data_IF_747828345551
#
_entry.id   IF_747828345551
#
_cell.length_a   1.000
_cell.length_b   1.000
_cell.length_c   1.000
_cell.angle_alpha   90.00
_cell.angle_beta   90.00
_cell.angle_gamma   90.00
#
_symmetry.space_group_name_H-M   'P 1'
#
loop_
_entity.id
_entity.type
_entity.pdbx_description
1 polymer ?
#
# COMPACT_ATOMS: atom_id res chain seq x y z
N UNK A 1 -10.45 29.50 11.70
CA UNK A 1 -10.24 29.83 10.42
C UNK A 1 -9.84 28.22 10.26
N UNK A 2 -10.74 27.75 8.87
CA UNK A 2 -10.85 26.15 8.18
C UNK A 2 -9.42 26.23 7.73
N UNK A 3 -8.55 25.06 7.89
CA UNK A 3 -7.33 24.59 7.74
C UNK A 3 -7.59 23.91 6.27
N UNK A 4 -8.81 23.40 5.48
CA UNK A 4 -9.40 23.32 4.62
C UNK A 4 -9.59 23.60 3.18
N UNK A 5 -10.17 25.25 3.89
CA UNK A 5 -10.77 26.27 2.79
C UNK A 5 -10.07 26.69 2.27
N UNK A 6 -10.64 26.68 0.45
CA UNK A 6 -9.71 27.23 -0.49
C UNK A 6 -10.23 28.87 -0.37
N UNK A 7 -9.29 29.77 0.12
CA UNK A 7 -9.39 31.39 0.03
C UNK A 7 -9.81 31.73 -1.52
N UNK A 8 -11.21 31.99 -1.78
CA UNK A 8 -11.46 32.49 -3.84
C UNK A 8 -10.17 32.99 -3.95
N UNK A 9 -9.17 32.37 -4.01
CA UNK A 9 -7.79 32.44 -5.54
C UNK A 9 -7.79 33.66 -6.08
N UNK A 10 -7.47 34.70 -6.42
CA UNK A 10 -7.82 35.69 -7.18
C UNK A 10 -7.32 35.26 -8.72
N UNK A 11 -7.30 34.08 -9.13
CA UNK A 11 -6.82 33.70 -9.93
C UNK A 11 -7.71 33.01 -10.84
N UNK A 12 -9.22 32.93 -10.70
CA UNK A 12 -10.13 32.34 -11.09
C UNK A 12 -11.52 32.95 -11.38
N UNK A 13 -11.16 34.77 -11.42
CA UNK A 13 -12.75 34.79 -11.35
C UNK A 13 -13.43 34.31 -13.05
N UNK A 14 -12.86 33.88 -14.00
CA UNK A 14 -13.66 33.67 -15.52
C UNK A 14 -13.84 32.45 -15.56
N UNK A 15 -13.56 31.26 -15.27
CA UNK A 15 -13.60 30.23 -14.92
C UNK A 15 -15.13 29.34 -14.72
N UNK A 16 -16.13 29.95 -15.18
CA UNK A 16 -17.32 29.77 -15.29
C UNK A 16 -17.63 28.04 -15.37
N UNK A 17 -16.77 27.44 -16.36
CA UNK A 17 -17.24 26.22 -16.93
C UNK A 17 -16.48 24.83 -15.64
N UNK A 18 -15.95 25.39 -14.54
CA UNK A 18 -15.51 25.13 -13.35
C UNK A 18 -16.05 24.92 -12.43
N UNK A 19 -17.75 25.73 -12.06
CA UNK A 19 -18.10 25.97 -11.51
C UNK A 19 -18.60 24.42 -10.49
N UNK A 20 -18.91 22.90 -11.27
CA UNK A 20 -19.24 22.00 -10.95
C UNK A 20 -18.37 21.47 -10.26
N UNK A 21 -16.77 21.43 -10.73
CA UNK A 21 -15.68 20.66 -10.42
C UNK A 21 -15.42 21.57 -9.27
N UNK A 22 -15.04 23.16 -8.87
CA UNK A 22 -15.02 23.98 -7.75
C UNK A 22 -15.80 23.30 -7.02
N UNK A 23 -17.09 23.04 -6.88
CA UNK A 23 -18.18 22.82 -6.30
C UNK A 23 -17.94 21.01 -5.17
N UNK A 24 -17.42 20.21 -6.28
CA UNK A 24 -16.83 19.02 -5.75
C UNK A 24 -16.05 18.91 -5.05
N UNK A 25 -14.80 19.88 -5.34
CA UNK A 25 -13.72 20.40 -4.51
C UNK A 25 -14.36 20.82 -3.14
N UNK A 26 -14.94 22.04 -2.85
CA UNK A 26 -15.93 22.12 -2.17
C UNK A 26 -16.19 21.53 -1.01
N UNK A 27 -17.08 20.42 -1.68
CA UNK A 27 -17.86 19.19 -1.02
C UNK A 27 -16.77 18.17 -0.29
N UNK A 28 -15.49 18.44 -0.86
CA UNK A 28 -15.01 17.26 -0.44
C UNK A 28 -14.16 17.74 0.13
N UNK A 29 -13.21 19.08 0.40
CA UNK A 29 -13.07 19.44 1.30
C UNK A 29 -13.73 20.29 2.58
N UNK A 30 -15.04 20.32 2.42
CA UNK A 30 -15.98 20.32 3.97
C UNK A 30 -16.02 18.87 4.40
N UNK A 31 -16.13 17.67 3.59
CA UNK A 31 -15.84 16.60 4.20
C UNK A 31 -14.48 16.06 4.93
N UNK A 32 -14.00 16.30 4.54
CA UNK A 32 -12.33 16.29 5.08
C UNK A 32 -12.35 17.09 6.69
N UNK A 33 -12.97 18.30 6.64
CA UNK A 33 -12.93 19.21 7.73
C UNK A 33 -13.85 19.31 8.71
N UNK A 34 -15.15 18.22 8.50
CA UNK A 34 -15.97 17.67 9.67
C UNK A 34 -15.53 16.66 9.76
N UNK A 35 -14.88 15.69 8.98
CA UNK A 35 -14.25 14.45 9.34
C UNK A 35 -13.08 14.30 10.63
N UNK A 36 -12.71 16.01 11.00
CA UNK A 36 -11.71 15.71 12.09
C UNK A 36 -10.06 15.35 11.63
N UNK A 37 -9.92 14.82 10.86
CA UNK A 37 -8.45 14.29 9.81
C UNK A 37 -7.59 15.12 10.51
N UNK A 38 -7.64 16.55 9.61
CA UNK A 38 -6.82 17.92 10.29
C UNK A 38 -6.01 17.68 11.77
N UNK A 39 -6.97 16.86 12.65
CA UNK A 39 -6.39 17.17 13.81
C UNK A 39 -4.88 15.91 13.67
N UNK A 40 -5.07 14.87 12.92
CA UNK A 40 -3.72 13.79 12.83
C UNK A 40 -2.71 14.93 12.17
N UNK A 41 -2.91 15.67 11.52
CA UNK A 41 -1.68 16.52 10.71
C UNK A 41 -1.05 17.19 11.56
N UNK A 42 -2.31 18.13 12.57
CA UNK A 42 -1.29 18.90 13.45
C UNK A 42 -0.33 18.51 14.28
N UNK A 43 -0.63 17.53 14.94
CA UNK A 43 0.63 16.53 15.13
C UNK A 43 1.85 16.82 14.94
N UNK A 44 1.90 17.03 13.71
CA UNK A 44 3.28 16.66 12.75
C UNK A 44 3.26 18.36 12.29
N UNK A 45 3.02 19.79 12.39
CA UNK A 45 3.13 20.54 12.04
C UNK A 45 3.75 21.31 12.69
N UNK A 46 3.49 20.88 14.01
CA UNK A 46 3.97 21.51 15.45
C UNK A 46 5.69 21.74 15.69
N UNK A 47 6.21 20.73 15.45
CA UNK A 47 6.96 20.93 15.07
C UNK A 47 8.35 21.53 13.74
N UNK A 48 7.76 21.83 13.08
CA UNK A 48 8.28 23.02 12.36
C UNK A 48 8.95 24.06 13.01
N UNK A 49 10.26 24.28 13.60
CA UNK A 49 10.74 25.39 14.35
C UNK A 49 10.88 26.30 13.04
N UNK A 50 11.26 27.77 14.05
CA UNK A 50 11.32 29.15 12.61
C UNK A 50 12.95 29.30 12.58
N UNK A 51 12.92 27.97 11.95
CA UNK A 51 14.69 28.14 11.31
C UNK A 51 14.63 28.92 9.85
N UNK A 52 15.13 29.96 9.84
CA UNK A 52 15.04 30.18 8.28
C UNK A 52 15.36 28.61 7.21
N UNK A 53 14.45 29.30 6.59
CA UNK A 53 14.75 28.36 4.87
C UNK A 53 13.61 28.78 3.89
N UNK A 54 12.54 27.62 3.32
CA UNK A 54 12.29 27.25 2.43
C UNK A 54 10.81 27.13 2.98
N UNK A 55 9.98 28.10 2.86
CA UNK A 55 8.57 27.42 3.56
C UNK A 55 7.68 25.88 3.74
N UNK A 56 7.75 25.54 4.70
CA UNK A 56 7.11 23.94 4.80
C UNK A 56 5.98 24.41 4.00
N UNK A 57 5.84 23.22 3.16
CA UNK A 57 4.47 22.83 2.41
C UNK A 57 3.73 22.55 3.45
N UNK A 58 2.42 23.49 3.72
CA UNK A 58 1.44 22.99 4.11
C UNK A 58 0.37 21.57 4.07
N UNK A 59 0.61 21.12 5.24
CA UNK A 59 0.44 19.41 5.48
C UNK A 59 -1.19 19.28 5.20
N UNK A 60 -2.09 20.01 5.75
CA UNK A 60 -3.48 19.68 5.67
C UNK A 60 -3.82 20.01 4.07
N UNK A 61 -3.69 21.00 3.73
CA UNK A 61 -3.57 20.85 1.67
C UNK A 61 -2.88 19.67 1.10
N UNK A 62 -1.79 19.01 1.60
CA UNK A 62 -1.41 18.37 1.24
C UNK A 62 -1.76 16.85 1.36
N UNK A 63 -2.43 16.62 2.45
CA UNK A 63 -3.33 15.70 3.05
C UNK A 63 -4.10 15.66 2.07
N UNK A 64 -5.45 16.89 2.13
CA UNK A 64 -6.01 17.16 0.96
C UNK A 64 -5.95 16.64 -0.72
N UNK A 65 -4.67 16.89 -0.83
CA UNK A 65 -4.93 16.90 -2.73
C UNK A 65 -3.93 15.25 -2.78
N UNK A 66 -3.47 14.49 -2.03
CA UNK A 66 -3.22 12.99 -1.89
C UNK A 66 -4.68 12.21 -2.33
N UNK A 67 -5.02 12.76 -0.79
CA UNK A 67 -6.75 12.06 -0.60
C UNK A 67 -7.88 12.48 -2.32
N UNK A 68 -7.45 13.57 -2.65
CA UNK A 68 -8.38 13.67 -3.57
C UNK A 68 -7.72 13.52 -4.72
N UNK A 69 -6.25 12.79 -4.65
CA UNK A 69 -5.73 11.81 -6.01
C UNK A 69 -5.71 10.93 -6.50
N UNK A 70 -5.94 10.51 -4.88
CA UNK A 70 -6.48 9.28 -4.78
C UNK A 70 -8.28 8.33 -4.81
N UNK A 71 -8.59 9.27 -5.01
CA UNK A 71 -10.42 9.47 -5.53
C UNK A 71 -10.29 9.99 -6.94
N UNK A 72 -9.79 9.44 -7.57
CA UNK A 72 -9.39 10.36 -9.06
C UNK A 72 -8.46 9.18 -10.01
N UNK A 73 -8.11 8.70 -9.12
CA UNK A 73 -7.11 7.26 -9.53
C UNK A 73 -5.96 7.36 -9.86
N UNK A 74 -5.16 8.69 -9.37
CA UNK A 74 -3.90 9.28 -9.11
C UNK A 74 -3.26 8.22 -8.25
N UNK A 75 -2.93 7.04 -8.33
CA UNK A 75 -1.75 6.74 -7.35
C UNK A 75 -0.82 6.76 -7.21
N UNK A 76 -0.03 7.01 -8.00
CA UNK A 76 1.67 7.43 -8.48
C UNK A 76 2.37 8.59 -7.76
N UNK A 77 3.24 8.40 -6.53
CA UNK A 77 3.94 9.87 -6.51
C UNK A 77 4.15 10.80 -7.74
N UNK A 78 4.51 10.49 -8.86
CA UNK A 78 4.78 11.26 -10.02
C UNK A 78 3.60 11.84 -10.41
N UNK A 79 2.39 11.40 -10.70
CA UNK A 79 0.88 11.48 -11.53
C UNK A 79 1.06 12.78 -10.47
N UNK A 80 0.70 12.64 -8.77
CA UNK A 80 0.45 13.96 -7.50
C UNK A 80 1.19 14.84 -7.87
N UNK A 81 2.41 14.61 -8.05
CA UNK A 81 3.59 15.50 -8.41
C UNK A 81 2.89 16.48 -9.45
N UNK A 82 3.25 16.04 -10.63
CA UNK A 82 2.28 16.42 -11.82
C UNK A 82 0.57 17.17 -11.44
N UNK A 83 0.04 16.55 -11.37
CA UNK A 83 -1.11 17.20 -11.04
C UNK A 83 -0.64 18.43 -10.17
N UNK A 84 -0.37 18.35 -9.12
CA UNK A 84 -0.26 19.75 -8.27
C UNK A 84 0.72 21.08 -9.17
N UNK A 85 1.08 20.41 -10.79
CA UNK A 85 2.15 21.63 -11.63
C UNK A 85 1.12 21.42 -12.85
N UNK A 86 0.23 20.79 -12.95
CA UNK A 86 -0.56 20.93 -14.45
C UNK A 86 -2.00 21.24 -14.05
N UNK A 87 -2.48 20.74 -13.14
CA UNK A 87 -3.92 20.29 -13.07
C UNK A 87 -4.75 21.53 -11.91
N UNK A 88 -5.62 22.42 -13.06
CA UNK A 88 -5.77 23.53 -12.01
C UNK A 88 -6.60 23.17 -10.59
N UNK A 89 -6.88 21.95 -10.60
CA UNK A 89 -7.85 21.75 -9.31
C UNK A 89 -6.97 21.22 -8.23
N UNK A 90 -5.29 20.50 -8.33
CA UNK A 90 -4.49 20.27 -7.58
C UNK A 90 -4.06 22.06 -7.36
N UNK A 91 -3.87 22.80 -8.49
CA UNK A 91 -3.37 23.94 -8.33
C UNK A 91 -4.17 24.82 -6.95
N UNK A 92 -5.14 25.18 -7.57
CA UNK A 92 -5.63 25.76 -6.63
C UNK A 92 -5.65 25.64 -5.20
N UNK A 93 -6.10 23.91 -4.33
CA UNK A 93 -5.85 23.07 -3.55
C UNK A 93 -4.62 23.36 -2.89
N UNK A 94 -3.82 23.06 -3.47
CA UNK A 94 -2.31 23.53 -2.88
C UNK A 94 -2.12 25.33 -2.87
N UNK A 95 -2.75 26.00 -3.56
CA UNK A 95 -2.60 27.38 -3.64
C UNK A 95 -1.34 27.70 -4.17
N UNK A 96 -0.68 27.12 -5.32
CA UNK A 96 0.36 27.35 -6.75
C UNK A 96 1.66 27.31 -6.09
N UNK A 97 1.33 26.11 -4.48
CA UNK A 97 2.73 25.30 -4.05
C UNK A 97 2.43 24.19 -4.77
N UNK A 98 3.96 23.53 -5.27
CA UNK A 98 4.10 22.46 -6.06
C UNK A 98 5.34 21.80 -5.35
N UNK A 99 4.72 20.89 -4.84
CA UNK A 99 5.57 19.90 -4.22
C UNK A 99 5.82 18.94 -4.61
N UNK A 100 7.39 18.49 -5.20
CA UNK A 100 8.12 17.45 -5.56
C UNK A 100 7.05 16.09 -4.94
N UNK A 101 8.07 15.32 -5.62
CA UNK A 101 7.09 13.40 -5.59
C UNK A 101 7.84 13.07 -4.45
N UNK A 102 9.39 13.69 -3.91
CA UNK A 102 9.83 13.26 -2.95
C UNK A 102 9.32 13.88 -1.30
N UNK A 103 8.72 14.83 -1.62
CA UNK A 103 8.08 15.41 -0.98
C UNK A 103 6.38 15.21 -0.25
N UNK A 104 5.92 14.58 -1.24
CA UNK A 104 4.55 14.20 -1.17
C UNK A 104 5.03 12.39 -0.68
N UNK A 105 6.35 12.21 -1.12
CA UNK A 105 6.85 10.43 -0.70
C UNK A 105 6.87 10.54 1.05
N UNK A 106 7.64 11.50 1.49
CA UNK A 106 8.25 12.12 2.61
C UNK A 106 6.66 12.03 3.72
N UNK A 107 5.56 13.01 2.93
CA UNK A 107 4.50 13.16 3.85
C UNK A 107 3.62 11.75 4.17
N UNK A 108 3.58 11.24 2.60
CA UNK A 108 3.09 10.11 2.89
C UNK A 108 3.50 8.73 4.17
N UNK A 109 4.90 8.73 3.74
CA UNK A 109 5.53 8.15 4.46
C UNK A 109 5.38 8.36 6.33
N UNK A 110 5.96 9.24 6.41
CA UNK A 110 5.32 10.18 7.90
C UNK A 110 3.97 10.03 8.05
N UNK A 111 3.48 10.76 7.35
CA UNK A 111 1.67 11.08 8.01
C UNK A 111 0.61 9.96 7.99
N UNK A 112 0.70 9.73 6.62
CA UNK A 112 -0.36 9.27 5.78
C UNK A 112 -0.40 7.52 7.06
N UNK A 113 0.65 6.94 6.12
CA UNK A 113 0.89 5.61 6.65
C UNK A 113 0.62 4.71 7.87
N UNK A 114 1.69 5.68 8.98
CA UNK A 114 1.14 5.59 10.20
C UNK A 114 0.01 5.37 11.06
N UNK A 115 -0.70 6.55 10.10
CA UNK A 115 -2.24 7.04 10.69
C UNK A 115 -3.34 6.34 9.28
N UNK A 116 -2.83 5.43 8.84
CA UNK A 116 -3.64 5.21 7.67
C UNK A 116 -5.21 4.86 8.15
N UNK A 117 -5.32 3.89 8.92
CA UNK A 117 -6.73 3.35 9.49
C UNK A 117 -7.50 4.18 10.09
N UNK A 118 -6.92 5.21 10.75
CA UNK A 118 -7.95 6.26 11.35
C UNK A 118 -8.18 7.51 10.69
N UNK A 119 -7.66 7.27 9.45
CA UNK A 119 -7.51 8.73 8.60
C UNK A 119 -8.69 7.75 7.85
N UNK A 120 -8.75 6.47 7.01
CA UNK A 120 -10.10 5.93 6.83
C UNK A 120 -11.27 6.30 7.38
N UNK A 121 -11.15 5.67 9.29
CA UNK A 121 -12.40 5.46 9.44
C UNK A 121 -13.20 6.89 9.91
N UNK A 122 -12.18 7.90 10.24
CA UNK A 122 -12.86 9.17 9.94
C UNK A 122 -13.42 9.90 8.59
N UNK A 123 -12.77 9.27 7.45
CA UNK A 123 -13.34 10.24 6.43
C UNK A 123 -14.34 8.91 6.21
N UNK A 124 -14.30 7.77 5.77
CA UNK A 124 -15.56 7.24 5.67
C UNK A 124 -16.96 7.50 6.71
N UNK A 125 -16.45 7.32 7.98
CA UNK A 125 -18.21 8.05 8.98
C UNK A 125 -18.46 9.26 8.17
N UNK A 126 -17.39 9.95 8.08
CA UNK A 126 -17.91 11.54 8.11
C UNK A 126 -18.64 11.30 6.32
N UNK A 127 -18.56 10.87 5.22
CA UNK A 127 -18.91 10.48 4.38
C UNK A 127 -20.31 9.75 4.01
N UNK A 128 -20.19 8.63 5.07
CA UNK A 128 -21.45 7.93 5.33
C UNK A 128 -22.62 8.86 6.37
N UNK A 129 -22.38 9.85 7.02
CA UNK A 129 -23.14 10.65 7.80
C UNK A 129 -23.96 11.89 6.73
N UNK A 130 -22.52 12.04 6.06
CA UNK A 130 -23.42 13.12 4.48
C UNK A 130 -24.07 12.68 3.61
N UNK A 131 -23.84 11.26 3.58
CA UNK A 131 -24.88 10.24 2.63
C UNK A 131 -26.11 9.71 3.35
N UNK A 132 -26.23 9.90 5.11
CA UNK A 132 -27.40 9.18 4.89
C UNK A 132 -27.27 7.54 5.22
N UNK A 133 -26.13 7.25 5.18
CA UNK A 133 -25.87 5.83 4.81
C UNK A 133 -25.75 5.22 6.55
N UNK A 134 -26.22 4.06 7.13
CA UNK A 134 -26.21 3.18 8.37
C UNK A 134 -25.49 1.91 8.16
N UNK A 135 -24.41 2.12 8.58
CA UNK A 135 -23.31 0.89 8.49
C UNK A 135 -24.27 -0.21 9.48
N UNK A 136 -25.13 -0.57 8.99
CA UNK A 136 -26.32 -2.31 9.73
C UNK A 136 -25.34 -3.36 9.26
N UNK A 137 -25.10 -3.15 7.91
CA UNK A 137 -24.65 -4.72 7.20
C UNK A 137 -23.03 -4.26 6.36
N UNK A 138 -22.28 -4.98 6.64
CA UNK A 138 -20.80 -4.89 5.81
C UNK A 138 -20.83 -5.97 5.26
N UNK A 139 -20.69 -5.72 3.48
CA UNK A 139 -20.41 -6.66 2.84
C UNK A 139 -18.89 -6.74 2.95
N UNK A 140 -17.66 -7.98 2.92
CA UNK A 140 -16.39 -7.80 2.74
C UNK A 140 -16.14 -8.38 1.54
N UNK A 141 -15.30 -8.00 0.59
CA UNK A 141 -15.36 -9.03 -1.09
C UNK A 141 -13.98 -8.68 -0.90
N UNK A 142 -12.79 -9.67 -1.26
CA UNK A 142 -11.84 -10.05 -1.57
C UNK A 142 -11.40 -9.49 -2.75
N UNK A 143 -10.75 -8.51 -2.63
CA UNK A 143 -9.64 -8.29 -4.24
C UNK A 143 -8.78 -8.90 -4.54
N UNK A 144 -8.73 -9.83 -5.50
CA UNK A 144 -7.43 -10.44 -5.99
C UNK A 144 -6.72 -9.67 -6.58
N UNK A 145 -5.09 -9.23 -6.31
CA UNK A 145 -4.20 -8.43 -6.23
C UNK A 145 -3.10 -9.18 -7.53
N UNK A 146 -3.60 -8.88 -8.40
CA UNK A 146 -2.33 -9.86 -9.48
C UNK A 146 -0.93 -8.57 -8.95
N UNK A 147 -0.05 -9.75 -8.96
CA UNK A 147 1.27 -9.10 -9.36
C UNK A 147 1.70 -9.32 -10.00
N UNK A 148 2.53 -7.97 -10.60
CA UNK A 148 3.27 -7.62 -12.38
C UNK A 148 4.29 -8.52 -12.23
N UNK A 149 4.06 -9.45 -11.81
CA UNK A 149 5.44 -10.41 -12.43
C UNK A 149 5.11 -11.11 -13.81
N UNK A 150 6.59 -11.42 -13.97
CA UNK A 150 6.41 -12.14 -15.55
C UNK A 150 5.70 -13.14 -15.97
N UNK A 151 4.68 -13.57 -16.02
CA UNK A 151 3.75 -14.30 -16.33
C UNK A 151 4.53 -15.82 -16.31
N UNK A 152 5.62 -15.86 -17.68
CA UNK A 152 6.27 -16.81 -17.87
C UNK A 152 7.40 -17.52 -16.97
N UNK A 153 7.75 -16.34 -16.02
CA UNK A 153 8.43 -16.85 -14.63
C UNK A 153 7.64 -17.52 -13.66
N UNK A 154 6.24 -17.64 -13.84
CA UNK A 154 5.57 -18.44 -12.95
C UNK A 154 5.33 -19.75 -13.10
N UNK A 155 6.46 -20.80 -11.90
CA UNK A 155 6.11 -22.53 -12.75
C UNK A 155 5.20 -22.61 -11.69
N UNK A 156 3.85 -22.28 -11.81
CA UNK A 156 2.75 -23.06 -11.07
C UNK A 156 3.25 -24.38 -11.27
N UNK A 157 2.84 -24.76 -9.68
CA UNK A 157 3.19 -26.49 -9.01
C UNK A 157 1.69 -26.71 -8.10
N UNK A 158 1.47 -26.98 -8.62
CA UNK A 158 0.08 -27.89 -7.92
C UNK A 158 0.24 -28.45 -6.31
N UNK A 159 -0.25 -27.84 -5.55
CA UNK A 159 -0.49 -28.62 -4.21
C UNK A 159 -0.14 -30.35 -3.89
N UNK A 160 -0.78 -30.58 -5.06
CA UNK A 160 -0.25 -32.66 -5.48
C UNK A 160 1.10 -32.63 -6.07
N UNK A 161 1.56 -31.91 -6.54
CA UNK A 161 3.14 -32.07 -7.30
C UNK A 161 3.99 -31.48 -5.55
N UNK A 162 4.14 -31.30 -4.86
CA UNK A 162 4.62 -31.21 -4.17
C UNK A 162 4.35 -32.00 -2.95
N UNK A 163 3.16 -32.91 -2.76
CA UNK A 163 2.82 -33.51 -2.00
C UNK A 163 3.41 -35.24 -2.71
N UNK A 164 3.42 -35.44 -4.00
CA UNK A 164 3.93 -36.60 -4.55
C UNK A 164 5.39 -36.33 -4.29
N UNK A 165 6.05 -35.07 -4.70
CA UNK A 165 7.53 -35.48 -4.03
C UNK A 165 7.71 -35.69 -2.54
N UNK A 166 7.29 -34.29 -1.78
CA UNK A 166 7.13 -35.42 -0.19
C UNK A 166 6.88 -36.69 0.03
N UNK A 167 6.14 -37.17 -0.52
CA UNK A 167 5.81 -38.76 -0.76
C UNK A 167 7.02 -39.30 -1.33
N UNK A 168 7.31 -39.00 -2.52
CA UNK A 168 8.59 -39.50 -3.02
C UNK A 168 10.10 -39.67 -2.04
N UNK A 169 10.36 -38.50 -1.70
CA UNK A 169 10.94 -38.41 -1.04
C UNK A 169 11.54 -38.69 0.72
N UNK A 170 10.10 -39.30 1.20
CA UNK A 170 10.16 -39.74 2.19
C UNK A 170 10.39 -41.56 2.15
N UNK A 171 9.69 -41.65 1.28
CA UNK A 171 9.90 -43.28 0.42
C UNK A 171 11.18 -43.58 0.32
N UNK A 172 12.37 -42.53 -0.01
CA UNK A 172 13.78 -43.02 -0.54
C UNK A 172 14.24 -42.86 0.84
N UNK A 173 13.83 -42.12 1.19
CA UNK A 173 14.55 -41.71 2.92
C UNK A 173 14.78 -42.84 3.69
N UNK A 174 13.15 -43.27 3.75
CA UNK A 174 13.08 -44.80 4.73
C UNK A 174 13.63 -45.74 3.91
N UNK A 175 13.83 -45.97 2.66
CA UNK A 175 14.75 -47.30 2.46
C UNK A 175 16.37 -47.11 2.35
N UNK A 176 16.85 -46.34 2.40
CA UNK A 176 18.14 -45.51 2.76
C UNK A 176 18.41 -45.66 3.82
N UNK A 177 17.39 -45.40 4.99
CA UNK A 177 17.68 -45.54 6.35
C UNK A 177 18.39 -43.96 6.76
N UNK A 178 18.03 -42.84 6.10
CA UNK A 178 18.21 -41.57 6.17
C UNK A 178 17.17 -40.77 6.62
N UNK A 179 17.34 -39.98 7.66
CA UNK A 179 16.53 -38.90 8.82
C UNK A 179 15.96 -40.24 9.67
N UNK A 180 16.73 -41.51 10.30
CA UNK A 180 15.51 -42.06 10.83
C UNK A 180 15.51 -41.01 12.11
N UNK A 181 14.28 -40.79 12.65
CA UNK A 181 13.85 -41.00 13.69
C UNK A 181 13.05 -39.53 13.97
N UNK A 182 13.00 -38.95 12.16
CA UNK A 182 12.06 -37.94 12.08
C UNK A 182 10.56 -37.67 11.54
N UNK A 183 9.90 -37.13 12.31
CA UNK A 183 8.47 -37.34 11.68
C UNK A 183 8.27 -36.64 10.27
N UNK A 184 7.35 -36.97 9.54
CA UNK A 184 7.42 -37.27 8.18
C UNK A 184 6.35 -36.03 8.28
N UNK A 185 6.89 -34.55 7.60
CA UNK A 185 6.22 -33.98 7.15
C UNK A 185 5.05 -33.95 6.36
N UNK A 186 3.82 -33.39 5.79
CA UNK A 186 3.31 -33.42 4.55
C UNK A 186 4.08 -32.67 3.72
N UNK A 187 4.64 -31.54 3.66
CA UNK A 187 5.72 -30.88 2.82
C UNK A 187 7.03 -30.49 3.28
N UNK A 188 8.09 -31.40 2.27
CA UNK A 188 9.60 -31.56 3.01
C UNK A 188 9.66 -30.40 3.23
N UNK A 189 10.49 -29.73 3.97
CA UNK A 189 11.31 -28.43 3.64
C UNK A 189 12.81 -28.35 3.26
N UNK A 190 13.44 -27.27 2.86
CA UNK A 190 14.79 -27.08 2.32
C UNK A 190 15.81 -27.50 3.08
N UNK A 191 15.62 -27.45 4.36
CA UNK A 191 16.35 -27.72 5.74
C UNK A 191 16.33 -29.29 5.89
N UNK A 192 14.76 -30.18 5.78
CA UNK A 192 14.84 -31.49 5.41
C UNK A 192 15.98 -32.00 4.54
N UNK A 193 15.90 -31.65 3.30
CA UNK A 193 16.27 -31.97 2.32
C UNK A 193 17.75 -31.50 2.16
N UNK A 194 18.36 -30.94 3.05
CA UNK A 194 19.66 -30.50 2.88
C UNK A 194 20.30 -31.56 4.09
N UNK A 195 19.65 -31.65 4.93
CA UNK A 195 20.10 -32.63 6.31
C UNK A 195 20.24 -34.26 5.52
N UNK A 196 19.09 -34.32 4.56
CA UNK A 196 19.21 -35.86 4.25
C UNK A 196 20.70 -36.11 3.16
N UNK A 197 20.55 -34.76 2.32
CA UNK A 197 22.21 -34.76 1.00
C UNK A 197 23.42 -35.13 2.27
N UNK A 198 23.34 -34.28 3.71
CA UNK A 198 24.43 -33.84 4.40
C UNK A 198 24.71 -35.62 4.70
N UNK A 199 23.65 -36.62 5.41
CA UNK A 199 24.14 -37.61 5.97
C UNK A 199 24.26 -38.44 4.83
N UNK A 200 23.57 -38.49 3.48
CA UNK A 200 23.73 -39.20 2.71
C UNK A 200 25.71 -39.19 1.89
N UNK A 201 25.67 -37.60 2.02
CA UNK A 201 27.07 -37.86 1.56
C UNK A 201 28.18 -38.52 2.87
N UNK A 202 27.85 -38.13 3.84
CA UNK A 202 28.21 -38.91 5.07
C UNK A 202 28.57 -40.73 4.85
N UNK A 203 27.70 -40.93 4.50
CA UNK A 203 27.53 -42.17 3.90
C UNK A 203 28.41 -43.03 2.93
N UNK A 204 28.98 -42.06 1.99
CA UNK A 204 29.60 -42.06 0.50
C UNK A 204 28.60 -42.39 -0.79
N UNK A 205 27.08 -42.55 -0.36
CA UNK A 205 26.73 -42.42 -1.31
C UNK A 205 26.18 -41.76 -2.46
N UNK A 206 26.75 -41.87 -3.95
CA UNK A 206 26.69 -40.82 -4.66
C UNK A 206 24.94 -41.30 -5.61
N UNK A 207 24.68 -42.31 -5.72
CA UNK A 207 23.66 -43.09 -6.08
C UNK A 207 22.52 -42.15 -5.45
N UNK A 208 22.41 -42.42 -4.13
CA UNK A 208 21.69 -41.86 -2.98
C UNK A 208 21.63 -39.96 -3.47
N UNK A 209 22.91 -39.63 -3.30
CA UNK A 209 22.89 -37.86 -3.29
C UNK A 209 22.06 -37.41 -4.91
N UNK A 210 22.63 -38.56 -5.62
CA UNK A 210 21.37 -37.95 -7.36
C UNK A 210 20.30 -37.80 -7.19
N UNK A 211 20.08 -39.39 -6.44
CA UNK A 211 18.50 -39.63 -6.56
C UNK A 211 17.96 -38.61 -5.40
N UNK A 212 18.44 -37.94 -4.04
CA UNK A 212 17.67 -36.59 -3.95
C UNK A 212 17.35 -35.65 -4.76
N UNK A 213 18.56 -35.03 -5.84
CA UNK A 213 19.01 -34.01 -5.92
C UNK A 213 17.91 -33.92 -7.06
N UNK A 214 17.26 -34.94 -7.43
CA UNK A 214 16.21 -35.33 -8.78
C UNK A 214 15.11 -35.17 -8.61
N UNK A 215 14.50 -35.56 -7.13
CA UNK A 215 13.54 -35.07 -6.47
C UNK A 215 13.33 -33.43 -6.34
#
# INVERSE_FOLDING_TARGET
MSNFTTERSFLLPSFDPMEEEGERIRRFLRLLESSGVGSIVDRYVKNGGSSGGRPSVNYHRLLATVLYGFSLGRSTLRSLADSCAHDVRFIAMMQQCRPDYSTIAKFINKVILPNEAKIFARVTKAAAAEMGVQFDDAFVDGSKFEANANKYKFVWKPTTFHERISSSFHALCRGSGLLEGHSEERMVSSKTVSKALTEASAKGDRSLEEAIKAI
#
